data_IF_143763935933
#
_entry.id   IF_143763935933
#
_cell.length_a   1.000
_cell.length_b   1.000
_cell.length_c   1.000
_cell.angle_alpha   90.00
_cell.angle_beta   90.00
_cell.angle_gamma   90.00
#
_symmetry.space_group_name_H-M   'P 1'
#
loop_
_entity.id
_entity.type
_entity.pdbx_description
1 polymer ?
#
# COMPACT_ATOMS: atom_id res chain seq x y z
N UNK A 1 5.09 16.96 -4.74
CA UNK A 1 6.04 16.48 -3.98
C UNK A 1 7.03 17.44 -3.44
N UNK A 2 7.90 18.45 -2.82
CA UNK A 2 8.56 18.86 -2.47
C UNK A 2 9.87 18.56 -1.82
N UNK A 3 9.45 17.88 -1.23
CA UNK A 3 10.77 16.77 -0.28
C UNK A 3 11.33 16.27 -0.79
N UNK A 4 13.05 16.68 -0.68
CA UNK A 4 13.99 15.65 -1.11
C UNK A 4 13.86 14.13 -0.84
N UNK A 5 13.31 13.32 0.71
CA UNK A 5 13.19 12.14 1.34
C UNK A 5 12.54 11.40 0.22
N UNK A 6 13.37 10.32 0.25
CA UNK A 6 12.49 9.42 -0.29
C UNK A 6 11.28 8.64 0.39
N UNK A 7 10.21 9.00 -0.17
CA UNK A 7 9.13 8.73 0.41
C UNK A 7 7.85 8.32 -0.38
N UNK A 8 7.18 7.04 0.07
CA UNK A 8 6.06 5.91 -0.21
C UNK A 8 5.11 6.46 0.24
N UNK A 9 3.82 6.95 -0.29
CA UNK A 9 2.61 7.27 0.36
C UNK A 9 1.88 5.86 0.03
N UNK A 10 1.17 4.94 1.35
CA UNK A 10 0.91 4.12 1.10
C UNK A 10 -0.75 4.42 1.21
N UNK A 11 -1.64 4.16 0.28
CA UNK A 11 -3.07 4.57 0.58
C UNK A 11 -3.89 3.18 0.21
N UNK A 12 -4.49 2.59 1.74
CA UNK A 12 -5.61 1.59 1.84
C UNK A 12 -7.03 2.67 2.21
N UNK A 13 -8.04 1.28 1.57
CA UNK A 13 -9.46 1.96 1.68
C UNK A 13 -9.57 1.47 3.23
N UNK A 14 -11.08 1.33 3.20
CA UNK A 14 -11.60 1.41 4.55
C UNK A 14 -10.79 -0.13 5.30
N UNK A 15 -10.12 0.29 6.91
CA UNK A 15 -9.55 -0.90 7.14
C UNK A 15 -10.37 -1.79 8.03
N UNK A 16 -9.75 -2.93 8.05
CA UNK A 16 -10.68 -4.10 8.71
C UNK A 16 -9.26 -4.65 10.08
N UNK A 17 -9.57 -5.26 11.59
CA UNK A 17 -9.08 -5.90 11.36
C UNK A 17 -9.11 -7.51 11.59
N UNK A 18 -8.20 -7.82 10.94
CA UNK A 18 -8.00 -9.04 9.98
C UNK A 18 -6.69 -9.79 10.18
N UNK A 19 -6.22 -10.88 10.55
CA UNK A 19 -4.91 -11.38 10.21
C UNK A 19 -4.47 -11.21 8.82
N UNK A 20 -3.38 -11.20 9.12
CA UNK A 20 -2.34 -10.77 7.95
C UNK A 20 -2.73 -12.22 7.21
N UNK A 21 -2.87 -11.79 5.43
CA UNK A 21 -3.06 -12.83 4.36
C UNK A 21 -1.83 -12.92 3.64
N UNK A 22 -1.36 -11.76 3.43
CA UNK A 22 -0.33 -11.33 2.10
C UNK A 22 -0.69 -11.43 0.67
N UNK A 23 -1.93 -11.82 1.00
CA UNK A 23 -2.83 -11.78 -0.47
C UNK A 23 -3.53 -10.13 -0.55
N UNK A 24 -2.89 -9.91 -1.19
CA UNK A 24 -4.01 -8.55 -1.71
C UNK A 24 -3.15 -7.71 -3.03
N UNK A 25 -3.93 -6.82 -3.80
CA UNK A 25 -3.71 -5.67 -5.09
C UNK A 25 -2.52 -4.80 -4.79
N UNK A 26 -1.56 -4.44 -5.50
CA UNK A 26 -1.11 -2.92 -5.48
C UNK A 26 -1.21 -2.04 -6.77
N UNK A 27 -1.43 -0.74 -6.97
CA UNK A 27 -1.34 0.01 -7.67
C UNK A 27 -0.60 1.18 -7.95
N UNK A 28 0.90 1.01 -8.59
CA UNK A 28 1.52 2.29 -8.28
C UNK A 28 1.13 3.49 -9.37
N UNK A 29 1.17 4.33 -8.56
CA UNK A 29 0.56 5.72 -8.91
C UNK A 29 -0.92 5.58 -9.22
N UNK A 30 -1.27 4.67 -8.43
CA UNK A 30 -3.15 4.41 -9.15
C UNK A 30 -3.41 3.45 -7.56
N UNK A 31 -4.80 3.15 -7.88
CA UNK A 31 -5.62 2.25 -7.10
C UNK A 31 -6.28 1.12 -7.45
N UNK A 32 -5.97 -0.15 -7.01
CA UNK A 32 -6.61 -1.43 -7.22
C UNK A 32 -8.41 -1.00 -7.57
N UNK A 33 -8.54 -1.38 -8.78
CA UNK A 33 -9.81 -1.11 -9.16
C UNK A 33 -11.12 -2.23 -7.84
N UNK A 34 -12.50 -1.51 -7.87
CA UNK A 34 -12.96 -2.05 -7.18
C UNK A 34 -12.51 -2.48 -5.82
N UNK A 35 -11.86 -2.03 -5.21
CA UNK A 35 -10.48 -2.27 -3.84
C UNK A 35 -11.44 -1.52 -2.69
N UNK A 36 -12.70 -2.46 -1.71
CA UNK A 36 -13.41 -1.50 -1.27
C UNK A 36 -12.39 -1.28 0.50
N UNK A 37 -11.73 -2.68 1.19
CA UNK A 37 -11.24 -2.55 2.18
C UNK A 37 -9.99 -3.76 2.46
N UNK A 38 -9.33 -3.61 3.43
CA UNK A 38 -7.87 -4.28 3.40
C UNK A 38 -7.80 -4.24 5.12
N UNK A 39 -6.81 -5.22 5.47
CA UNK A 39 -6.74 -5.64 6.86
C UNK A 39 -5.56 -4.87 7.19
N UNK A 40 -5.58 -4.27 8.23
CA UNK A 40 -4.48 -3.89 8.92
C UNK A 40 -3.19 -4.04 8.91
N UNK A 41 -3.09 -5.67 9.20
CA UNK A 41 -1.90 -6.40 9.04
C UNK A 41 -1.40 -6.95 7.72
N UNK A 42 -2.55 -6.58 6.86
CA UNK A 42 -1.95 -6.68 5.36
C UNK A 42 -1.19 -5.27 4.82
N UNK A 43 -1.88 -4.38 5.36
CA UNK A 43 -1.37 -2.95 4.85
C UNK A 43 -0.14 -2.45 5.81
N UNK A 44 0.34 -3.08 6.77
CA UNK A 44 1.25 -3.32 7.56
C UNK A 44 2.66 -4.30 6.96
N UNK A 45 2.04 -5.28 6.68
CA UNK A 45 2.96 -6.25 5.66
C UNK A 45 3.15 -5.71 4.11
N UNK A 46 2.51 -4.75 3.50
CA UNK A 46 2.38 -4.12 2.17
C UNK A 46 3.56 -2.92 2.24
N UNK A 47 3.35 -2.25 3.23
CA UNK A 47 4.23 -1.27 3.55
C UNK A 47 6.16 -2.25 4.49
N UNK A 48 6.08 -2.70 4.97
CA UNK A 48 7.45 -3.62 4.70
C UNK A 48 8.06 -4.14 3.83
N UNK A 49 7.11 -4.52 2.79
CA UNK A 49 7.67 -4.86 1.50
C UNK A 49 7.90 -3.97 0.39
N UNK A 50 7.50 -2.79 1.25
CA UNK A 50 7.92 -1.44 0.14
C UNK A 50 9.10 -1.01 0.33
N UNK A 51 9.63 -1.13 1.59
CA UNK A 51 11.11 -0.97 2.35
C UNK A 51 11.76 -0.98 0.88
N UNK A 52 12.14 -2.55 0.22
CA UNK A 52 13.30 -2.31 -0.22
C UNK A 52 12.59 -2.56 -2.06
N UNK A 53 11.53 -2.11 -1.99
CA UNK A 53 10.88 -1.87 -3.83
C UNK A 53 11.22 -0.33 -3.64
N UNK A 54 12.39 0.01 -4.92
CA UNK A 54 12.92 1.05 -5.61
C UNK A 54 11.66 2.01 -6.46
N UNK A 55 10.61 1.12 -7.19
CA UNK A 55 9.83 1.53 -7.99
C UNK A 55 8.55 1.99 -7.07
N UNK A 56 8.74 2.13 -5.86
CA UNK A 56 7.62 3.35 -4.72
C UNK A 56 7.94 3.96 -4.24
N UNK A 57 9.53 4.56 -4.34
CA UNK A 57 9.91 5.51 -4.54
C UNK A 57 9.35 6.97 -5.02
N UNK A 58 9.06 7.94 -4.30
CA UNK A 58 7.98 9.17 -5.12
C UNK A 58 6.62 8.59 -5.48
N UNK A 59 5.92 7.56 -4.99
CA UNK A 59 4.96 7.40 -5.60
C UNK A 59 3.50 7.00 -4.24
N UNK A 60 2.42 7.61 -4.55
CA UNK A 60 1.11 6.65 -4.23
C UNK A 60 0.73 5.63 -4.74
N UNK A 61 0.96 4.57 -3.66
CA UNK A 61 0.63 2.80 -3.75
C UNK A 61 -0.52 2.84 -3.63
N UNK A 62 -1.24 2.55 -4.18
CA UNK A 62 -3.14 1.88 -3.78
C UNK A 62 -2.99 0.53 -3.24
N UNK A 63 -2.88 -0.29 -2.03
CA UNK A 63 -3.46 -1.25 -1.67
C UNK A 63 -4.74 -1.42 -0.77
N UNK A 64 -5.35 -2.91 -2.01
CA UNK A 64 -6.50 -3.24 -1.45
C UNK A 64 -7.02 -5.04 -1.98
N UNK A 65 -7.37 -5.45 -1.34
CA UNK A 65 -8.56 -6.92 -1.54
C UNK A 65 -8.23 -6.71 -3.19
#
# INVERSE_FOLDING_TARGET
ARSTTDWTVVRPPRLQNKPVTGSYRTVVGGFPLKGRFIGRADVAHAMLAMINDPGTVKQGVGVAY
#
